data_IF_718128856297
#
_entry.id   IF_718128856297
#
_cell.length_a   1.000
_cell.length_b   1.000
_cell.length_c   1.000
_cell.angle_alpha   90.00
_cell.angle_beta   90.00
_cell.angle_gamma   90.00
#
_symmetry.space_group_name_H-M   'P 1'
#
loop_
_entity.id
_entity.type
_entity.pdbx_description
1 polymer ?
#
# COMPACT_ATOMS: atom_id res chain seq x y z
N UNK A 1 -0.74 -2.23 18.27
CA UNK A 1 -2.32 -2.97 17.11
C UNK A 1 -2.04 -3.86 16.37
N UNK A 2 -2.60 -4.50 15.47
CA UNK A 2 -1.98 -5.45 14.21
C UNK A 2 -3.47 -4.82 13.01
N UNK A 3 -2.89 -4.74 11.93
CA UNK A 3 -3.75 -4.97 11.17
C UNK A 3 -3.70 -5.91 9.68
N UNK A 4 -4.79 -6.74 9.47
CA UNK A 4 -4.47 -7.73 8.07
C UNK A 4 -5.38 -6.89 6.74
N UNK A 5 -4.84 -6.91 5.95
CA UNK A 5 -5.77 -7.41 4.51
C UNK A 5 -5.62 -8.07 3.21
N UNK A 6 -6.28 -8.75 2.65
CA UNK A 6 -6.36 -9.02 1.13
C UNK A 6 -7.17 -8.52 -0.03
N UNK A 7 -6.74 -8.30 -1.04
CA UNK A 7 -7.21 -7.61 -2.15
C UNK A 7 -6.99 -8.77 -3.27
N UNK A 8 -8.01 -8.54 -3.80
CA UNK A 8 -8.08 -9.45 -5.39
C UNK A 8 -7.62 -8.83 -6.18
N UNK A 9 -6.26 -9.03 -7.39
CA UNK A 9 -5.16 -8.13 -7.71
C UNK A 9 -6.32 -7.74 -9.55
N UNK A 10 -7.22 -8.69 -9.77
CA UNK A 10 -8.06 -8.13 -10.90
C UNK A 10 -8.61 -6.70 -10.49
N UNK A 11 -8.73 -6.19 -9.52
CA UNK A 11 -9.03 -5.05 -9.13
C UNK A 11 -8.67 -3.56 -9.71
N UNK A 12 -7.34 -3.64 -10.19
CA UNK A 12 -6.39 -3.27 -10.88
C UNK A 12 -5.91 -3.53 -11.97
N UNK A 13 -6.68 -4.80 -12.68
CA UNK A 13 -6.26 -5.38 -14.06
C UNK A 13 -6.92 -3.93 -15.09
N UNK A 14 -6.05 -3.52 -15.84
CA UNK A 14 -6.56 -2.46 -16.69
C UNK A 14 -6.65 -0.88 -16.22
N UNK A 15 -6.08 -0.57 -15.59
CA UNK A 15 -5.26 0.46 -15.01
C UNK A 15 -4.08 0.78 -15.47
N UNK A 16 -3.87 2.30 -15.82
CA UNK A 16 -3.23 3.35 -17.30
C UNK A 16 -2.50 3.92 -16.10
N UNK A 17 -1.17 3.80 -16.83
CA UNK A 17 -0.27 5.15 -16.30
C UNK A 17 -0.47 6.53 -16.34
N UNK A 18 -1.40 6.58 -17.34
CA UNK A 18 -1.72 8.17 -17.12
C UNK A 18 -3.25 8.03 -16.56
N UNK A 19 -3.74 7.14 -15.75
CA UNK A 19 -4.91 7.51 -14.76
C UNK A 19 -4.25 8.12 -13.72
N UNK A 20 -2.94 8.11 -13.20
CA UNK A 20 -2.76 8.64 -11.92
C UNK A 20 -3.30 10.33 -11.46
N UNK A 21 -4.28 10.71 -12.46
CA UNK A 21 -5.09 12.15 -11.96
C UNK A 21 -6.30 11.63 -10.55
N UNK A 22 -6.95 10.31 -11.32
CA UNK A 22 -8.14 9.82 -10.84
C UNK A 22 -7.72 9.06 -9.24
N UNK A 23 -5.88 8.44 -9.18
CA UNK A 23 -5.68 7.92 -8.50
C UNK A 23 -4.97 8.48 -7.36
N UNK A 24 -4.75 9.11 -7.20
CA UNK A 24 -3.90 9.98 -6.52
C UNK A 24 -3.99 10.65 -5.30
N UNK A 25 -5.49 10.20 -5.18
CA UNK A 25 -5.77 10.52 -3.33
C UNK A 25 -5.78 8.61 -2.68
N UNK A 26 -5.09 7.85 -3.63
CA UNK A 26 -5.19 6.45 -3.21
C UNK A 26 -3.88 6.01 -3.21
N UNK A 27 -2.52 6.05 -4.30
CA UNK A 27 -1.35 6.33 -4.37
C UNK A 27 -0.49 7.51 -4.22
N UNK A 28 0.83 7.51 -3.64
CA UNK A 28 1.89 8.74 -4.16
C UNK A 28 1.90 8.86 -5.66
N UNK A 29 2.65 9.56 -5.87
CA UNK A 29 3.03 9.27 -7.25
C UNK A 29 4.25 8.49 -7.40
N UNK A 30 5.15 8.49 -6.40
CA UNK A 30 6.40 7.10 -5.67
C UNK A 30 5.34 5.70 -6.06
N UNK A 31 4.64 5.44 -5.27
CA UNK A 31 3.85 4.27 -5.36
C UNK A 31 3.13 3.78 -7.21
N UNK A 32 2.40 5.05 -7.71
CA UNK A 32 1.70 4.50 -9.03
C UNK A 32 3.28 4.26 -9.99
N UNK A 33 4.18 5.63 -10.53
CA UNK A 33 5.21 5.47 -11.33
C UNK A 33 6.27 4.12 -10.68
N UNK A 34 6.30 3.41 -9.64
CA UNK A 34 7.31 2.42 -8.98
C UNK A 34 6.45 1.19 -9.35
N UNK A 35 4.72 1.08 -9.39
CA UNK A 35 4.07 0.11 -10.25
C UNK A 35 4.20 -0.45 -11.61
N UNK A 36 4.12 0.83 -12.48
CA UNK A 36 3.74 0.80 -13.77
C UNK A 36 5.49 0.65 -14.46
N UNK A 37 6.55 1.33 -13.32
CA UNK A 37 7.73 0.59 -13.90
C UNK A 37 8.11 -0.87 -13.74
N UNK A 38 7.36 -1.45 -13.07
CA UNK A 38 7.23 -2.85 -12.89
C UNK A 38 6.72 -4.10 -14.00
N UNK A 39 7.07 -4.91 -14.05
CA UNK A 39 6.67 -6.19 -14.74
C UNK A 39 4.90 -6.35 -14.56
N UNK A 40 4.78 -5.97 -13.58
CA UNK A 40 3.31 -6.63 -13.09
C UNK A 40 2.58 -5.39 -12.26
N UNK A 41 2.01 -3.96 -12.58
CA UNK A 41 1.60 -2.95 -12.49
C UNK A 41 0.28 -3.10 -11.19
N UNK A 42 -0.81 -4.06 -11.94
CA UNK A 42 -1.67 -4.54 -10.60
C UNK A 42 -1.79 -5.34 -9.67
N UNK A 43 -0.61 -5.95 -9.48
CA UNK A 43 -0.32 -7.04 -8.58
C UNK A 43 0.78 -5.86 -7.67
N UNK A 44 1.31 -4.96 -7.99
CA UNK A 44 1.96 -4.08 -7.15
C UNK A 44 1.08 -2.95 -6.55
N UNK A 45 0.36 -2.56 -7.40
CA UNK A 45 -1.12 -1.82 -6.75
C UNK A 45 -1.64 -2.41 -5.64
N UNK A 46 -2.15 -3.67 -6.01
CA UNK A 46 -2.77 -4.52 -4.98
C UNK A 46 -2.19 -4.80 -3.57
N UNK A 47 -1.02 -4.79 -3.87
CA UNK A 47 -0.17 -5.31 -2.66
C UNK A 47 0.19 -3.55 -1.68
N UNK A 48 0.29 -2.83 -2.68
CA UNK A 48 0.24 -1.19 -1.78
C UNK A 48 -1.26 -1.14 -1.31
N UNK A 49 -2.20 -0.74 -1.91
CA UNK A 49 -3.58 -0.85 -1.51
C UNK A 49 -3.52 -1.61 -0.06
N UNK A 50 -3.22 -2.98 -0.56
CA UNK A 50 -3.38 -3.97 0.72
C UNK A 50 -2.98 -4.04 2.41
N UNK A 51 -1.24 -3.00 1.49
CA UNK A 51 -0.37 -2.59 2.84
C UNK A 51 -1.38 -1.04 3.76
N UNK A 52 -1.69 -0.22 3.02
CA UNK A 52 -2.45 1.44 3.24
C UNK A 52 -3.79 0.44 4.14
N UNK A 53 -4.47 -0.41 4.12
CA UNK A 53 -5.64 -0.69 4.82
C UNK A 53 -5.34 -1.51 5.63
N UNK A 54 -3.90 -2.34 5.85
CA UNK A 54 -3.66 -3.21 6.90
C UNK A 54 -2.87 -2.08 8.08
N UNK A 55 -2.10 -0.90 7.41
CA UNK A 55 -1.56 0.27 8.35
C UNK A 55 -2.47 0.98 8.53
N UNK A 56 -3.75 0.90 8.07
CA UNK A 56 -5.37 2.01 8.80
C UNK A 56 -5.68 1.13 9.96
N UNK A 57 -5.83 -0.21 9.89
CA UNK A 57 -6.28 -1.05 10.93
C UNK A 57 -5.39 -1.40 12.18
N UNK A 58 -4.13 -1.39 11.57
CA UNK A 58 -3.30 -1.39 12.95
C UNK A 58 -3.16 -0.30 13.77
N UNK A 59 -3.06 1.14 12.75
CA UNK A 59 -2.95 3.23 14.00
C UNK A 59 -4.31 3.13 14.42
N UNK A 60 -5.83 2.69 13.63
CA UNK A 60 -6.75 3.12 14.17
C UNK A 60 -7.60 4.08 13.78
N UNK A 61 -8.15 4.81 14.49
CA UNK A 61 -9.34 5.48 13.69
C UNK A 61 -8.80 6.77 12.82
N UNK A 62 -8.07 7.20 13.47
CA UNK A 62 -7.25 8.70 12.81
C UNK A 62 -6.69 8.69 11.06
N UNK A 63 -6.80 7.44 10.92
CA UNK A 63 -6.47 6.91 9.38
C UNK A 63 -7.42 6.51 8.29
N UNK A 64 -8.26 6.24 8.91
CA UNK A 64 -9.88 5.42 8.31
C UNK A 64 -9.83 6.20 7.09
N UNK A 65 -10.09 5.87 5.97
CA UNK A 65 -9.81 6.28 4.58
C UNK A 65 -8.91 7.43 4.04
N UNK A 66 -7.95 7.86 4.98
CA UNK A 66 -6.80 8.75 4.89
C UNK A 66 -5.56 8.14 3.77
N UNK A 67 -5.93 7.68 2.63
CA UNK A 67 -4.78 6.80 2.21
C UNK A 67 -3.56 7.98 1.81
N UNK A 68 -3.90 9.04 1.16
CA UNK A 68 -3.35 10.12 1.38
C UNK A 68 -2.37 10.43 1.96
N UNK A 69 -2.76 10.06 3.31
CA UNK A 69 -1.69 10.51 4.73
C UNK A 69 -0.92 8.99 4.79
N UNK A 70 -0.97 7.87 3.89
CA UNK A 70 -0.07 6.92 5.01
C UNK A 70 1.33 6.27 2.96
N UNK A 71 1.84 6.55 3.25
CA UNK A 71 3.37 6.30 1.68
C UNK A 71 3.68 4.74 2.28
N UNK A 72 4.21 3.88 1.31
CA UNK A 72 4.79 2.51 1.15
C UNK A 72 5.45 2.33 0.29
N UNK A 73 6.67 2.15 0.41
CA UNK A 73 8.00 2.37 -0.35
C UNK A 73 9.00 1.02 -0.23
N UNK A 74 9.93 0.85 -0.48
CA UNK A 74 10.78 -0.39 -0.42
C UNK A 74 12.27 0.19 -0.11
N UNK A 75 13.07 -0.39 0.75
CA UNK A 75 13.92 0.00 0.77
C UNK A 75 14.89 -0.51 -0.56
N UNK A 76 16.56 -0.28 -0.59
CA UNK A 76 17.69 -1.27 -1.23
C UNK A 76 17.67 -2.55 -1.12
N UNK A 77 16.91 -3.32 -0.01
CA UNK A 77 17.10 -4.60 -0.26
C UNK A 77 16.05 -5.42 -0.53
N UNK A 78 14.74 -3.93 -1.02
CA UNK A 78 13.29 -4.70 -1.30
C UNK A 78 12.00 -4.74 0.08
N UNK A 79 12.66 -4.59 1.08
CA UNK A 79 12.06 -4.73 2.44
C UNK A 79 11.27 -3.28 2.03
N UNK A 80 10.03 -3.73 2.66
CA UNK A 80 8.41 -2.78 2.19
C UNK A 80 8.71 -1.68 3.78
N UNK A 81 8.68 -0.56 3.76
CA UNK A 81 8.58 0.08 4.79
C UNK A 81 6.93 1.35 4.67
N UNK A 82 6.87 2.03 5.95
CA UNK A 82 5.50 3.15 5.63
C UNK A 82 6.23 4.08 6.43
N UNK A 83 5.50 5.20 5.67
CA UNK A 83 5.55 6.35 6.77
C UNK A 83 4.14 6.91 6.61
N UNK A 84 3.66 7.83 7.68
CA UNK A 84 2.95 8.36 8.15
C UNK A 84 3.20 10.13 7.93
N UNK A 85 2.55 10.93 7.79
CA UNK A 85 2.74 12.03 7.48
C UNK A 85 2.39 12.93 8.30
N UNK A 86 1.12 12.39 9.81
CA UNK A 86 0.34 12.98 10.34
C UNK A 86 1.00 12.64 11.86
N UNK A 87 1.72 11.75 12.21
CA UNK A 87 1.89 11.11 13.06
C UNK A 87 3.31 10.34 13.15
N UNK A 88 4.20 10.12 14.01
CA UNK A 88 5.44 9.28 14.26
C UNK A 88 5.36 7.81 14.41
N UNK A 89 4.07 7.45 14.37
CA UNK A 89 4.23 6.14 14.92
C UNK A 89 4.67 5.11 13.95
N UNK A 90 5.50 4.16 14.10
CA UNK A 90 6.45 2.86 14.18
C UNK A 90 5.44 2.00 13.21
N UNK A 91 5.58 1.51 12.11
CA UNK A 91 4.65 0.58 12.23
C UNK A 91 5.65 -0.43 10.79
N UNK A 92 5.85 -1.97 11.61
CA UNK A 92 6.38 -3.14 10.78
C UNK A 92 5.27 -3.53 9.82
N UNK A 93 5.37 -3.64 8.57
CA UNK A 93 4.57 -4.47 7.56
C UNK A 93 5.15 -5.42 6.63
N UNK A 94 4.54 -6.31 6.06
CA UNK A 94 4.82 -7.67 4.86
C UNK A 94 4.05 -7.54 4.30
N UNK A 95 4.21 -7.80 2.89
CA UNK A 95 3.56 -7.68 1.89
C UNK A 95 3.78 -9.15 0.78
N UNK A 96 2.56 -10.07 0.50
CA UNK A 96 2.65 -11.16 0.14
C UNK A 96 1.85 -10.41 -1.21
N UNK A 97 1.92 -11.95 -2.25
CA UNK A 97 1.08 -11.72 -3.30
C UNK A 97 1.06 -13.10 -3.93
N UNK A 98 -0.02 -14.09 -4.50
CA UNK A 98 0.13 -14.59 -5.51
C UNK A 98 -0.56 -14.34 -6.78
N UNK A 99 -1.30 -15.31 -7.70
CA UNK A 99 -1.78 -14.79 -9.46
C UNK A 99 -2.62 -14.17 -9.04
N UNK A 100 -3.76 -13.97 -7.83
CA UNK A 100 -5.16 -13.73 -8.12
C UNK A 100 -5.14 -12.91 -6.83
N UNK A 101 -4.21 -12.94 -5.25
CA UNK A 101 -4.59 -12.06 -4.29
C UNK A 101 -3.49 -11.35 -3.86
N UNK A 102 -3.20 -10.39 -3.47
CA UNK A 102 -2.53 -9.23 -2.54
C UNK A 102 -2.47 -9.80 -1.06
N UNK A 103 -1.81 -9.85 -0.45
CA UNK A 103 -2.62 -9.79 1.43
C UNK A 103 -1.21 -8.84 1.91
N UNK A 104 -1.57 -7.99 2.92
CA UNK A 104 -0.30 -7.44 3.90
C UNK A 104 -0.94 -7.29 5.40
N UNK A 105 0.21 -7.49 5.98
CA UNK A 105 0.45 -7.49 7.55
C UNK A 105 1.08 -6.06 7.83
N UNK A 106 0.17 -5.59 9.13
CA UNK A 106 0.81 -4.53 9.81
C UNK A 106 0.76 -4.66 11.29
N UNK A 107 2.05 -4.19 11.81
CA UNK A 107 2.20 -4.12 13.44
C UNK A 107 2.77 -2.72 13.67
N UNK A 108 1.58 -2.08 14.43
CA UNK A 108 2.34 -0.53 15.01
C UNK A 108 2.97 -1.06 16.32
N UNK A 109 4.16 -1.14 16.01
CA UNK A 109 5.39 -0.94 17.29
C UNK A 109 4.95 -0.03 17.74
N UNK A 110 5.06 -0.13 19.19
CA UNK A 110 5.04 0.92 20.36
C UNK A 110 6.21 1.67 21.07
#
# INVERSE_FOLDING_TARGET
MVGIDIIKIDRFRGFRREEYGFWRNVFTHDEWGGAFASAFPARRLAGVFACKEAVMKAVGSSYLGRFDKISVNSDTSGKPFVRLSDDDVEVSVSISHEKEYAVAFAIKIN
#
